data_IF_164997793217
#
_entry.id   IF_164997793217
#
_cell.length_a   1.000
_cell.length_b   1.000
_cell.length_c   1.000
_cell.angle_alpha   90.00
_cell.angle_beta   90.00
_cell.angle_gamma   90.00
#
_symmetry.space_group_name_H-M   'P 1'
#
loop_
_entity.id
_entity.type
_entity.pdbx_description
1 polymer ?
#
# COMPACT_ATOMS: atom_id res chain seq x y z
N UNK A 1 -20.12 18.47 2.92
CA UNK A 1 -19.11 17.53 3.64
C UNK A 1 -17.86 17.24 2.46
N UNK A 2 -17.17 17.59 1.74
CA UNK A 2 -16.02 17.39 1.26
C UNK A 2 -15.00 18.28 0.89
N UNK A 3 -15.56 19.78 1.14
CA UNK A 3 -14.77 20.61 0.85
C UNK A 3 -13.39 20.98 1.73
N UNK A 4 -13.88 20.19 3.17
CA UNK A 4 -12.41 20.32 4.17
C UNK A 4 -11.26 19.15 4.08
N UNK A 5 -11.59 18.17 3.00
CA UNK A 5 -10.38 17.01 3.15
C UNK A 5 -8.73 17.54 2.69
N UNK A 6 -9.02 18.44 1.93
CA UNK A 6 -7.54 19.19 1.14
C UNK A 6 -7.08 20.36 2.19
N UNK A 7 -7.45 20.72 3.37
CA UNK A 7 -7.27 21.39 4.56
C UNK A 7 -6.15 20.71 5.39
N UNK A 8 -5.63 19.61 5.33
CA UNK A 8 -5.36 19.03 6.37
C UNK A 8 -3.70 19.34 6.35
N UNK A 9 -2.95 20.12 7.35
CA UNK A 9 -1.21 20.49 7.08
C UNK A 9 -1.17 18.94 7.24
N UNK A 10 -1.01 18.44 6.27
CA UNK A 10 0.18 16.89 6.50
C UNK A 10 1.36 17.63 6.38
N UNK A 11 1.95 17.29 7.67
CA UNK A 11 3.48 17.90 8.19
C UNK A 11 4.51 17.23 6.90
N UNK A 12 5.77 17.50 6.97
CA UNK A 12 6.89 16.86 6.37
C UNK A 12 7.58 15.61 7.02
N UNK A 13 7.19 15.92 8.90
CA UNK A 13 7.42 14.81 9.44
C UNK A 13 7.13 13.73 9.27
N UNK A 14 4.95 13.52 9.37
CA UNK A 14 4.94 12.85 9.05
C UNK A 14 4.89 11.78 7.79
N UNK A 15 5.63 12.69 6.92
CA UNK A 15 5.27 11.90 5.18
C UNK A 15 6.26 11.20 5.27
N UNK A 16 7.54 11.25 6.35
CA UNK A 16 9.00 10.97 6.16
C UNK A 16 8.83 10.18 7.53
N UNK A 17 8.45 9.89 8.27
CA UNK A 17 7.89 8.57 9.26
C UNK A 17 6.97 7.58 8.37
N UNK A 18 5.70 8.04 7.89
CA UNK A 18 5.53 6.79 6.81
C UNK A 18 6.49 5.91 5.68
N UNK A 19 6.83 7.56 5.05
CA UNK A 19 8.00 6.51 4.18
C UNK A 19 8.83 5.83 5.01
N UNK A 20 10.11 5.97 6.18
CA UNK A 20 10.67 5.31 6.83
C UNK A 20 9.85 3.97 7.44
N UNK A 21 8.70 4.11 7.87
CA UNK A 21 8.00 2.53 8.38
C UNK A 21 7.36 1.87 7.18
N UNK A 22 6.93 2.47 5.66
CA UNK A 22 6.96 1.43 4.63
C UNK A 22 8.31 1.04 4.23
N UNK A 23 9.56 1.42 4.36
CA UNK A 23 10.86 0.86 4.16
C UNK A 23 11.17 0.01 5.31
N UNK A 24 10.72 -0.18 6.11
CA UNK A 24 11.09 -0.85 7.63
C UNK A 24 10.16 -2.05 7.29
N UNK A 25 8.22 -1.84 6.78
CA UNK A 25 7.61 -2.70 6.92
C UNK A 25 8.29 -3.48 5.37
N UNK A 26 8.90 -3.06 4.22
CA UNK A 26 9.21 -3.85 2.80
C UNK A 26 10.35 -4.77 3.59
N UNK A 27 11.32 -4.31 4.20
CA UNK A 27 12.93 -4.71 4.51
C UNK A 27 12.09 -6.16 5.18
N UNK A 28 11.23 -5.95 6.23
CA UNK A 28 10.64 -6.92 6.96
C UNK A 28 9.52 -8.21 6.31
N UNK A 29 8.74 -7.63 5.78
CA UNK A 29 8.71 -8.83 4.63
C UNK A 29 9.61 -9.74 3.32
N UNK A 30 10.98 -8.39 2.93
CA UNK A 30 11.99 -9.28 2.70
C UNK A 30 12.54 -10.48 3.08
N UNK A 31 12.48 -9.92 4.67
CA UNK A 31 13.01 -11.08 5.82
C UNK A 31 11.86 -12.43 5.62
N UNK A 32 10.98 -12.42 6.07
CA UNK A 32 10.06 -13.01 6.26
C UNK A 32 9.93 -14.13 4.32
N UNK A 33 10.33 -13.83 3.87
CA UNK A 33 10.48 -13.77 2.30
C UNK A 33 11.57 -15.27 2.33
N UNK A 34 12.72 -14.61 2.77
CA UNK A 34 13.91 -15.57 2.73
C UNK A 34 13.44 -16.41 3.80
N UNK A 35 13.29 -16.30 5.49
CA UNK A 35 12.65 -17.20 5.87
C UNK A 35 11.50 -18.68 5.61
N UNK A 36 11.01 -18.20 4.61
CA UNK A 36 9.60 -18.92 3.80
C UNK A 36 9.88 -19.51 2.37
N UNK A 37 10.90 -19.49 2.31
CA UNK A 37 11.74 -20.31 0.88
C UNK A 37 11.67 -19.47 -0.46
N UNK A 38 11.56 -18.12 -0.22
CA UNK A 38 10.94 -17.58 -1.67
C UNK A 38 9.94 -17.03 -2.13
N UNK A 39 8.64 -17.57 -1.71
CA UNK A 39 7.53 -16.73 -1.73
C UNK A 39 6.70 -16.80 -1.01
N UNK A 40 5.91 -15.16 -0.97
CA UNK A 40 4.71 -15.16 0.14
C UNK A 40 3.55 -15.18 -0.46
N UNK A 41 2.91 -15.92 0.08
CA UNK A 41 1.36 -16.30 -0.26
C UNK A 41 0.50 -14.81 -0.94
N UNK A 42 0.65 -13.77 0.22
CA UNK A 42 0.70 -12.72 -0.44
C UNK A 42 0.70 -11.98 -1.92
N UNK A 43 2.03 -12.35 -2.58
CA UNK A 43 2.09 -12.11 -3.86
C UNK A 43 1.93 -12.86 -4.86
N UNK A 44 0.64 -14.24 -4.35
CA UNK A 44 0.03 -14.89 -5.42
C UNK A 44 -1.30 -14.82 -5.64
N UNK A 45 -1.69 -14.42 -7.13
CA UNK A 45 -2.77 -14.22 -7.64
C UNK A 45 -3.55 -15.64 -8.41
N UNK A 46 -2.67 -16.29 -8.57
CA UNK A 46 -3.16 -17.52 -9.29
C UNK A 46 -3.73 -18.63 -8.20
N UNK A 47 -4.77 -19.15 -8.51
CA UNK A 47 -5.96 -20.23 -7.70
C UNK A 47 -4.61 -21.89 -7.42
N UNK A 48 -4.47 -21.54 -8.66
CA UNK A 48 -4.05 -23.45 -8.96
C UNK A 48 -2.30 -23.18 -7.60
N UNK A 49 -1.91 -21.91 -8.16
CA UNK A 49 -0.40 -21.98 -7.45
C UNK A 49 -0.63 -22.09 -5.56
N UNK A 50 -2.27 -20.92 -4.88
CA UNK A 50 -2.22 -20.98 -4.19
C UNK A 50 -2.33 -22.31 -3.74
N UNK A 51 -3.11 -23.17 -4.09
CA UNK A 51 -3.57 -24.60 -3.47
C UNK A 51 -2.33 -25.21 -3.38
N UNK A 52 -1.63 -25.66 -4.51
CA UNK A 52 -0.31 -26.11 -4.41
C UNK A 52 0.41 -25.71 -3.13
N UNK A 53 0.19 -24.13 -2.93
CA UNK A 53 1.55 -23.76 -1.88
C UNK A 53 1.02 -24.17 -0.47
N UNK A 54 -0.02 -23.95 -0.12
CA UNK A 54 -1.09 -24.51 1.05
C UNK A 54 -0.72 -25.66 1.09
N UNK A 55 -0.87 -26.53 -0.03
CA UNK A 55 -0.75 -28.31 0.48
C UNK A 55 0.98 -28.72 0.96
N UNK A 56 1.57 -27.88 0.56
CA UNK A 56 2.92 -27.79 0.45
C UNK A 56 3.60 -27.30 2.07
N UNK A 57 3.24 -26.21 2.81
CA UNK A 57 3.66 -25.56 3.57
C UNK A 57 3.54 -26.41 4.94
N UNK A 58 4.43 -26.60 5.73
CA UNK A 58 4.91 -27.21 7.30
C UNK A 58 3.83 -26.20 7.83
N UNK A 59 3.31 -26.92 9.30
CA UNK A 59 2.45 -26.68 10.11
C UNK A 59 3.49 -24.91 10.73
N UNK A 60 4.76 -24.95 10.85
CA UNK A 60 5.46 -24.09 11.01
C UNK A 60 5.78 -22.77 10.17
N UNK A 61 5.49 -23.44 8.57
CA UNK A 61 5.65 -21.89 7.22
C UNK A 61 4.32 -21.58 7.59
N UNK A 62 2.97 -22.00 7.71
CA UNK A 62 1.78 -21.55 8.60
C UNK A 62 1.55 -20.60 9.13
N UNK A 63 2.14 -20.75 10.78
CA UNK A 63 2.44 -20.05 11.53
C UNK A 63 3.07 -18.72 11.35
N UNK A 64 4.28 -19.02 10.80
CA UNK A 64 4.99 -17.76 9.76
C UNK A 64 4.42 -16.89 9.29
N UNK A 65 3.56 -17.75 8.40
CA UNK A 65 3.13 -16.87 7.61
C UNK A 65 1.33 -16.37 7.62
N UNK A 66 1.19 -16.79 9.12
CA UNK A 66 0.35 -15.57 9.52
C UNK A 66 0.71 -14.62 10.40
N UNK A 67 1.81 -15.16 11.09
CA UNK A 67 2.94 -13.77 11.74
C UNK A 67 2.53 -12.72 10.85
N UNK A 68 3.39 -12.43 9.63
CA UNK A 68 3.57 -11.80 8.49
C UNK A 68 1.91 -11.52 8.03
N UNK A 69 1.05 -11.85 7.94
CA UNK A 69 -0.28 -11.57 7.63
C UNK A 69 -0.56 -10.89 8.91
N UNK A 70 -1.22 -10.89 9.74
CA UNK A 70 -1.49 -10.38 10.52
C UNK A 70 -0.45 -9.22 11.84
N UNK A 71 0.68 -9.24 11.11
CA UNK A 71 1.63 -8.20 11.21
C UNK A 71 2.07 -7.17 10.12
N UNK A 72 2.98 -7.28 9.08
CA UNK A 72 3.02 -6.46 8.52
C UNK A 72 2.00 -6.21 7.57
N UNK A 73 1.35 -7.16 6.81
CA UNK A 73 0.25 -7.02 6.25
C UNK A 73 -0.67 -6.08 6.45
N UNK A 74 -1.18 -6.29 7.92
CA UNK A 74 -1.82 -5.19 8.00
C UNK A 74 -1.44 -3.90 8.51
N UNK A 75 -0.30 -3.76 8.92
CA UNK A 75 0.08 -2.90 9.14
C UNK A 75 1.01 -1.45 7.76
N UNK A 76 1.68 -2.35 6.51
CA UNK A 76 1.28 -1.94 5.44
C UNK A 76 0.62 -1.02 5.25
N UNK A 77 -0.83 -1.41 4.95
CA UNK A 77 -2.07 -0.48 4.30
C UNK A 77 -2.32 0.90 5.05
N UNK A 78 -1.61 1.13 6.26
CA UNK A 78 -1.89 1.72 7.11
C UNK A 78 -0.85 2.94 6.40
N UNK A 79 0.38 2.32 6.86
CA UNK A 79 1.86 3.28 6.55
C UNK A 79 1.80 4.00 5.35
N UNK A 80 1.41 3.03 3.66
CA UNK A 80 1.31 3.56 2.01
C UNK A 80 0.00 4.26 2.09
N UNK A 81 -1.02 4.10 2.95
CA UNK A 81 -2.07 5.44 3.20
C UNK A 81 -1.67 6.55 3.50
N UNK A 82 -1.09 6.44 4.22
CA UNK A 82 -0.41 7.81 5.51
C UNK A 82 0.59 8.51 4.49
N UNK A 83 1.31 7.41 3.44
CA UNK A 83 1.91 8.17 2.61
C UNK A 83 1.92 9.02 1.07
N UNK A 84 0.80 7.73 0.60
CA UNK A 84 0.26 8.28 -0.88
C UNK A 84 -0.65 9.15 -0.40
N UNK A 85 -2.06 9.16 0.40
CA UNK A 85 -2.27 10.01 0.66
C UNK A 85 -2.15 11.58 1.06
N UNK A 86 -1.48 11.47 2.25
CA UNK A 86 -0.55 12.78 1.77
C UNK A 86 -0.37 13.38 1.11
N UNK A 87 0.81 12.73 0.06
CA UNK A 87 1.49 13.33 -1.25
C UNK A 87 0.15 13.83 -2.14
N UNK A 88 -0.75 13.27 -2.17
CA UNK A 88 -1.49 13.43 -2.70
C UNK A 88 -2.43 14.72 -2.89
N UNK A 89 -2.71 14.55 -1.31
CA UNK A 89 -3.41 15.82 -0.56
C UNK A 89 -2.40 17.34 -0.68
N UNK A 90 -1.57 16.99 -0.78
CA UNK A 90 -0.52 18.08 -0.61
C UNK A 90 -0.15 18.87 -2.39
N UNK A 91 0.31 17.62 -3.30
CA UNK A 91 0.48 17.93 -4.94
C UNK A 91 -1.29 18.35 -5.90
N UNK A 92 -2.12 18.06 -5.44
CA UNK A 92 -3.44 18.59 -5.79
C UNK A 92 -4.30 19.19 -5.00
N UNK A 93 -4.24 19.15 -4.20
CA UNK A 93 -5.14 20.56 -3.45
C UNK A 93 -6.66 20.13 -3.24
N UNK A 94 -7.20 20.49 -3.96
CA UNK A 94 -8.98 20.53 -4.29
C UNK A 94 -9.38 19.69 -5.43
N UNK A 95 -8.16 19.28 -6.02
CA UNK A 95 -8.79 17.64 -6.72
C UNK A 95 -8.11 16.95 -5.98
N UNK A 96 -7.39 16.56 -4.89
CA UNK A 96 -7.43 15.54 -4.47
C UNK A 96 -8.45 14.49 -3.45
N UNK A 97 -9.43 14.89 -3.03
CA UNK A 97 -10.52 14.20 -3.12
C UNK A 97 -10.78 12.62 -4.00
N UNK A 98 -10.71 13.50 -5.43
CA UNK A 98 -11.07 12.02 -6.36
C UNK A 98 -9.72 11.70 -7.04
N UNK A 99 -8.99 12.06 -6.99
CA UNK A 99 -7.68 11.02 -6.96
C UNK A 99 -7.20 10.11 -5.35
N UNK A 100 -7.74 10.48 -4.59
CA UNK A 100 -7.92 9.55 -3.63
C UNK A 100 -8.56 8.06 -3.28
N UNK A 101 -9.45 8.21 -4.39
CA UNK A 101 -10.27 6.94 -4.75
C UNK A 101 -9.88 5.80 -4.96
N UNK A 102 -8.48 5.65 -5.72
CA UNK A 102 -8.24 4.91 -6.24
C UNK A 102 -7.14 4.27 -5.04
N UNK A 103 -6.66 4.79 -3.75
CA UNK A 103 -5.46 4.62 -2.74
C UNK A 103 -7.17 3.60 -1.77
N UNK A 104 -8.19 4.51 -1.82
CA UNK A 104 -9.25 4.31 -0.74
C UNK A 104 -9.65 2.64 -1.49
N UNK A 105 -10.05 2.46 -2.50
CA UNK A 105 -10.36 1.24 -3.30
C UNK A 105 -9.23 0.28 -2.82
N UNK A 106 -7.79 0.62 -3.24
CA UNK A 106 -6.78 -0.60 -3.00
C UNK A 106 -6.65 -0.75 -0.91
N UNK A 107 -6.64 0.62 -0.54
CA UNK A 107 -6.59 -0.17 1.12
C UNK A 107 -7.91 -1.03 1.34
N UNK A 108 -8.98 -0.94 0.70
CA UNK A 108 -10.27 -1.52 0.88
C UNK A 108 -9.64 -3.59 0.48
N UNK A 109 -9.16 -3.14 -0.85
CA UNK A 109 -8.95 -4.60 -1.48
C UNK A 109 -7.43 -5.08 -1.01
N UNK A 110 -6.86 -4.85 -0.39
CA UNK A 110 -5.80 -5.10 0.48
C UNK A 110 -6.49 -5.42 1.73
N UNK A 111 -7.23 -4.91 2.58
CA UNK A 111 -7.86 -5.67 3.61
C UNK A 111 -8.74 -7.04 3.61
N UNK A 112 -9.40 -7.11 2.46
CA UNK A 112 -10.26 -8.08 2.26
C UNK A 112 -9.46 -9.29 1.67
N UNK A 113 -7.76 -8.84 0.78
CA UNK A 113 -7.23 -10.23 1.02
C UNK A 113 -6.58 -10.59 1.91
N UNK A 114 -6.00 -9.51 2.88
CA UNK A 114 -5.44 -10.03 4.46
C UNK A 114 -6.20 -11.06 4.81
N UNK A 115 -7.67 -10.73 4.76
CA UNK A 115 -9.03 -11.42 5.87
C UNK A 115 -8.83 -13.15 4.69
N UNK A 116 -8.66 -13.03 3.65
CA UNK A 116 -9.34 -14.16 2.96
C UNK A 116 -7.73 -14.92 3.35
N UNK A 117 -6.61 -14.62 2.83
CA UNK A 117 -5.14 -15.50 3.65
C UNK A 117 -5.35 -15.70 5.36
N UNK A 118 -5.94 -14.80 5.93
CA UNK A 118 -5.62 -15.44 7.30
C UNK A 118 -6.57 -16.44 7.69
N UNK A 119 -7.92 -16.49 6.35
CA UNK A 119 -8.66 -17.45 6.59
C UNK A 119 -8.18 -18.79 5.85
N UNK A 120 -7.56 -18.53 4.98
CA UNK A 120 -7.01 -19.95 4.33
C UNK A 120 -6.18 -20.32 5.32
N UNK A 121 -4.53 -19.46 5.62
CA UNK A 121 -3.80 -20.06 6.90
C UNK A 121 -3.97 -21.15 7.67
N UNK A 122 -5.50 -20.39 8.54
CA UNK A 122 -6.42 -21.03 9.44
C UNK A 122 -7.15 -22.11 9.10
N UNK A 123 -7.44 -22.49 8.49
CA UNK A 123 -8.44 -23.15 7.47
C UNK A 123 -7.78 -24.67 7.59
N UNK A 124 -6.66 -23.85 6.56
CA UNK A 124 -5.20 -25.45 6.44
C UNK A 124 -4.74 -26.02 7.78
N UNK A 125 -4.47 -25.13 8.46
CA UNK A 125 -4.16 -25.53 9.67
C UNK A 125 -4.72 -26.01 10.88
N UNK A 126 -6.41 -26.19 10.51
CA UNK A 126 -7.52 -27.16 10.66
C UNK A 126 -8.28 -27.95 10.22
N UNK A 127 -7.24 -28.12 8.73
CA UNK A 127 -7.74 -29.49 8.33
C UNK A 127 -8.93 -29.53 7.73
N UNK A 128 -9.57 -27.78 7.20
CA UNK A 128 -10.88 -27.45 7.22
C UNK A 128 -11.06 -28.46 5.48
N UNK A 129 -12.39 -29.21 5.30
CA UNK A 129 -12.83 -29.16 4.23
C UNK A 129 -12.38 -28.63 2.58
N UNK A 130 -11.66 -29.30 1.42
CA UNK A 130 -11.12 -29.07 0.83
C UNK A 130 -11.73 -27.82 -0.31
N UNK A 131 -13.02 -28.24 -0.27
CA UNK A 131 -14.04 -27.57 -0.91
C UNK A 131 -14.20 -25.71 -0.24
N UNK A 132 -13.98 -25.92 1.09
CA UNK A 132 -14.34 -24.40 1.91
C UNK A 132 -12.89 -23.74 1.06
N UNK A 133 -11.62 -24.49 1.28
CA UNK A 133 -10.44 -23.76 1.32
C UNK A 133 -10.16 -23.64 -0.36
N UNK A 134 -10.88 -24.02 -1.22
CA UNK A 134 -11.18 -23.72 -2.65
C UNK A 134 -12.00 -22.51 -2.80
N UNK A 135 -13.03 -22.26 -2.54
CA UNK A 135 -13.81 -20.86 -2.35
C UNK A 135 -13.06 -19.88 -1.97
N UNK A 136 -12.50 -20.00 -1.21
CA UNK A 136 -11.75 -18.58 -0.21
C UNK A 136 -10.40 -18.31 -1.06
N UNK A 137 -9.47 -19.78 -1.65
CA UNK A 137 -8.67 -19.34 -2.31
C UNK A 137 -8.71 -18.35 -3.90
N UNK A 138 -10.65 -18.95 -4.30
CA UNK A 138 -11.04 -18.10 -5.07
C UNK A 138 -10.83 -16.71 -5.25
N UNK A 139 -11.69 -16.56 -4.37
CA UNK A 139 -11.94 -15.69 -3.86
C UNK A 139 -10.59 -14.52 -3.93
N UNK A 140 -9.47 -15.12 -3.09
CA UNK A 140 -8.07 -14.36 -2.98
C UNK A 140 -7.61 -14.25 -4.66
N UNK A 141 -7.66 -14.97 -5.20
CA UNK A 141 -7.56 -15.01 -6.50
C UNK A 141 -7.78 -14.04 -7.19
N UNK A 142 -9.15 -13.39 -7.30
CA UNK A 142 -9.87 -12.43 -7.65
C UNK A 142 -9.32 -11.27 -7.20
N UNK A 143 -9.26 -11.33 -5.98
CA UNK A 143 -8.86 -9.50 -5.28
C UNK A 143 -7.54 -9.51 -5.46
N UNK A 144 -6.37 -10.04 -5.50
CA UNK A 144 -4.94 -9.78 -5.86
C UNK A 144 -4.71 -9.21 -7.00
N UNK A 145 -5.23 -9.10 -8.58
CA UNK A 145 -4.74 -8.53 -9.51
C UNK A 145 -5.71 -7.30 -9.23
N UNK A 146 -6.45 -7.00 -8.56
CA UNK A 146 -7.34 -5.82 -8.61
C UNK A 146 -6.76 -4.80 -7.60
N UNK A 147 -5.78 -4.83 -6.33
CA UNK A 147 -5.19 -4.74 -5.41
C UNK A 147 -3.71 -4.30 -6.52
N UNK A 148 -3.32 -4.89 -7.03
CA UNK A 148 -1.71 -4.63 -7.55
C UNK A 148 -2.51 -3.57 -8.55
N UNK A 149 -3.09 -3.57 -9.69
CA UNK A 149 -4.05 -2.58 -10.35
C UNK A 149 -3.94 -1.05 -9.79
N UNK A 150 -4.58 -1.34 -8.72
CA UNK A 150 -4.70 0.07 -7.76
C UNK A 150 -3.73 0.55 -6.61
N UNK A 151 -2.94 -0.30 -6.78
CA UNK A 151 -1.05 0.13 -6.27
C UNK A 151 -0.49 0.45 -7.26
N UNK A 152 -0.76 0.29 -8.31
CA UNK A 152 -0.11 1.02 -9.92
C UNK A 152 -0.30 2.37 -9.85
N UNK A 153 -1.98 1.76 -9.75
CA UNK A 153 -2.60 3.82 -10.16
C UNK A 153 -2.30 4.34 -9.06
N UNK A 154 -2.49 4.30 -7.87
CA UNK A 154 -1.99 4.82 -6.61
C UNK A 154 -0.75 5.73 -6.67
N UNK A 155 0.44 4.64 -6.91
CA UNK A 155 2.18 5.09 -6.82
C UNK A 155 2.12 5.83 -8.25
N UNK A 156 1.28 5.60 -9.12
CA UNK A 156 1.67 6.44 -10.53
C UNK A 156 1.04 8.36 -10.46
N UNK A 157 0.27 7.57 -9.12
CA UNK A 157 -1.12 9.27 -8.91
C UNK A 157 0.24 10.13 -8.11
N UNK A 158 0.53 9.48 -7.28
CA UNK A 158 1.79 9.92 -5.81
C UNK A 158 2.72 10.32 -6.73
N UNK A 159 3.69 9.91 -7.95
CA UNK A 159 4.55 10.35 -8.47
C UNK A 159 4.66 11.66 -9.14
N UNK A 160 3.48 11.78 -9.19
CA UNK A 160 2.73 12.78 -10.02
C UNK A 160 2.36 14.28 -9.15
N UNK A 161 1.78 13.68 -7.81
CA UNK A 161 2.04 14.54 -6.33
C UNK A 161 3.65 15.05 -6.24
N UNK A 162 4.48 14.22 -6.26
CA UNK A 162 5.56 14.85 -5.78
C UNK A 162 6.45 15.79 -7.16
N UNK A 163 6.03 15.51 -8.55
CA UNK A 163 6.13 16.62 -9.66
C UNK A 163 5.73 17.82 -9.26
N UNK A 164 4.45 17.64 -8.67
CA UNK A 164 3.68 18.37 -8.93
C UNK A 164 4.26 19.91 -7.95
N UNK A 165 4.27 18.88 -6.74
CA UNK A 165 5.32 20.21 -5.75
C UNK A 165 6.52 20.48 -6.13
N UNK A 166 7.25 19.69 -7.00
CA UNK A 166 8.68 20.21 -7.41
C UNK A 166 8.57 21.35 -8.09
N UNK A 167 7.57 21.16 -9.02
CA UNK A 167 7.38 22.12 -9.96
C UNK A 167 6.78 23.67 -9.15
N UNK A 168 6.16 23.61 -8.48
CA UNK A 168 5.22 24.80 -7.30
C UNK A 168 6.51 25.52 -6.65
N UNK A 169 7.52 24.30 -5.56
CA UNK A 169 8.50 24.85 -5.44
C UNK A 169 9.50 25.82 -6.18
N UNK A 170 9.81 25.41 -7.52
CA UNK A 170 10.79 26.00 -8.18
C UNK A 170 10.27 27.11 -8.58
N UNK A 171 8.79 27.41 -9.00
CA UNK A 171 8.04 28.73 -9.56
C UNK A 171 8.44 29.57 -8.31
N UNK A 172 8.35 29.37 -7.24
CA UNK A 172 8.15 30.08 -6.22
C UNK A 172 9.76 30.61 -5.98
N UNK A 173 10.59 29.61 -5.66
CA UNK A 173 12.05 29.97 -6.06
C UNK A 173 12.42 31.24 -6.82
N UNK A 174 12.04 31.11 -8.56
CA UNK A 174 12.06 31.80 -9.35
C UNK A 174 10.94 33.34 -9.07
N UNK A 175 10.33 33.38 -8.89
CA UNK A 175 9.83 34.44 -8.30
C UNK A 175 10.48 35.53 -7.32
N UNK A 176 10.48 34.70 -6.07
CA UNK A 176 11.49 35.64 -5.17
C UNK A 176 12.49 35.65 -5.68
N UNK A 177 13.67 35.24 -6.32
CA UNK A 177 14.77 35.63 -7.24
C UNK A 177 14.62 36.99 -8.10
N UNK A 178 13.36 36.85 -8.83
CA UNK A 178 13.34 38.05 -9.46
C UNK A 178 12.51 39.48 -8.60
N UNK A 179 11.99 39.41 -7.68
CA UNK A 179 11.56 40.51 -7.00
C UNK A 179 12.76 40.96 -6.32
N UNK A 180 13.84 39.77 -5.74
CA UNK A 180 14.95 40.15 -5.44
C UNK A 180 16.17 41.19 -6.27
N UNK A 181 16.20 40.67 -7.54
CA UNK A 181 16.41 41.73 -8.57
C UNK A 181 15.78 43.32 -8.81
N UNK A 182 14.05 43.17 -9.00
CA UNK A 182 13.89 44.38 -9.10
C UNK A 182 13.95 45.34 -7.61
N UNK A 183 14.12 44.77 -6.46
CA UNK A 183 14.44 45.67 -5.48
C UNK A 183 15.84 46.42 -5.57
N UNK A 184 16.61 45.62 -6.17
CA UNK A 184 18.57 46.11 -5.62
C UNK A 184 18.53 47.21 -7.11
N UNK A 185 17.19 47.91 -7.98
CA UNK A 185 17.13 48.69 -9.26
C UNK A 185 16.82 49.66 -8.59
N UNK A 186 16.26 50.11 -7.24
CA UNK A 186 15.92 51.23 -6.87
C UNK A 186 16.69 51.54 -5.99
#
# INVERSE_FOLDING_TARGET
MWKNIGRYPVHNRMLCAAFGVCMLLLYGFHLARFRLGGVLLDEVGDLATILALLGQFSPHQLWVHIGVTVGLDLLFPLAYATLFGGLIARGFGAYSPALLVPLAVLVGFDLFENLSQLALLLLTLLQAAPATIEIIAAFKALVTPIKFSMLFLTSAISVMAVMSLGIQQSLRLWDFGRARKLQKRH
#
